data_IF_345820025827
#
_entry.id   IF_345820025827
#
_cell.length_a   1.000
_cell.length_b   1.000
_cell.length_c   1.000
_cell.angle_alpha   90.00
_cell.angle_beta   90.00
_cell.angle_gamma   90.00
#
_symmetry.space_group_name_H-M   'P 1'
#
loop_
_entity.id
_entity.type
_entity.pdbx_description
1 polymer ?
#
# COMPACT_ATOMS: atom_id res chain seq x y z
N UNK A 1 -19.21 0.10 -20.29
CA UNK A 1 -17.67 -0.94 -20.50
C UNK A 1 -17.47 -1.40 -19.18
N UNK A 2 -17.30 -2.82 -19.41
CA UNK A 2 -17.00 -3.78 -19.09
C UNK A 2 -15.69 -3.95 -18.10
N UNK A 3 -15.51 -2.72 -16.69
CA UNK A 3 -14.32 -3.02 -16.49
C UNK A 3 -13.88 -4.51 -15.25
N UNK A 4 -12.92 -5.19 -16.09
CA UNK A 4 -12.81 -6.05 -15.70
C UNK A 4 -11.57 -6.14 -14.12
N UNK A 5 -12.10 -6.97 -13.11
CA UNK A 5 -11.97 -6.40 -11.88
C UNK A 5 -10.59 -6.70 -11.17
N UNK A 6 -9.55 -6.71 -12.29
CA UNK A 6 -8.10 -6.91 -11.99
C UNK A 6 -6.77 -5.79 -12.27
N UNK A 7 -7.69 -4.79 -13.03
CA UNK A 7 -6.76 -3.64 -13.38
C UNK A 7 -5.80 -3.43 -14.47
N UNK A 8 -5.74 -5.13 -15.20
CA UNK A 8 -4.05 -5.36 -15.39
C UNK A 8 -3.94 -4.91 -17.12
N UNK A 9 -5.59 -4.55 -17.73
CA UNK A 9 -5.70 -4.43 -19.23
C UNK A 9 -6.06 -2.64 -19.36
N UNK A 10 -6.10 -1.84 -18.54
CA UNK A 10 -5.79 -0.38 -18.69
C UNK A 10 -5.08 0.34 -18.82
N UNK A 11 -4.47 0.95 -19.64
CA UNK A 11 -3.12 1.97 -20.29
C UNK A 11 -3.86 3.45 -19.08
N UNK A 12 -2.48 4.05 -18.87
CA UNK A 12 -2.25 5.54 -18.40
C UNK A 12 -1.42 6.30 -19.67
N UNK A 13 -2.07 7.36 -20.05
CA UNK A 13 -1.23 8.14 -21.25
C UNK A 13 -0.53 9.18 -19.88
N UNK A 14 0.63 8.83 -19.99
CA UNK A 14 1.82 10.54 -19.48
C UNK A 14 1.95 11.09 -19.96
N UNK A 15 2.13 12.19 -21.00
CA UNK A 15 3.00 13.10 -21.54
C UNK A 15 2.77 12.47 -22.85
N UNK A 16 1.81 12.05 -23.49
CA UNK A 16 1.90 11.59 -24.57
C UNK A 16 1.79 10.20 -24.77
N UNK A 17 2.46 9.43 -24.44
CA UNK A 17 3.20 7.55 -23.99
C UNK A 17 2.10 7.30 -23.16
N UNK A 18 1.46 5.77 -23.77
CA UNK A 18 1.03 4.88 -23.21
C UNK A 18 1.41 4.09 -22.48
N UNK A 19 1.13 3.95 -21.08
CA UNK A 19 2.14 2.91 -20.01
C UNK A 19 1.02 2.05 -19.63
N UNK A 20 1.43 0.83 -19.60
CA UNK A 20 0.42 -0.09 -18.67
C UNK A 20 0.88 -0.04 -17.11
N UNK A 21 -0.48 -0.65 -16.31
CA UNK A 21 0.13 -1.26 -14.47
C UNK A 21 1.82 -1.23 -14.54
N UNK A 22 1.80 -2.20 -15.33
CA UNK A 22 2.80 -3.24 -14.65
C UNK A 22 4.81 -2.12 -15.17
N UNK A 23 4.48 -1.23 -16.20
CA UNK A 23 5.31 -0.20 -16.74
C UNK A 23 5.89 1.03 -15.72
N UNK A 24 4.30 1.18 -15.09
CA UNK A 24 4.40 2.38 -14.11
C UNK A 24 5.04 1.95 -13.00
N UNK A 25 3.90 0.68 -12.15
CA UNK A 25 5.07 -0.28 -11.43
C UNK A 25 6.50 0.00 -11.23
N UNK A 26 6.79 -0.80 -12.46
CA UNK A 26 8.75 -0.55 -13.04
C UNK A 26 9.60 0.57 -13.00
N UNK A 27 8.65 1.56 -12.76
CA UNK A 27 9.70 3.26 -12.61
C UNK A 27 9.51 3.45 -11.03
N UNK A 28 8.44 2.51 -9.95
CA UNK A 28 8.47 2.61 -8.94
C UNK A 28 9.54 1.84 -8.45
N UNK A 29 9.61 0.81 -9.14
CA UNK A 29 11.25 -0.28 -8.75
C UNK A 29 12.37 -0.21 -8.88
N UNK A 30 12.10 0.80 -10.03
CA UNK A 30 13.97 0.98 -10.49
C UNK A 30 14.56 2.11 -9.41
N UNK A 31 13.21 2.97 -8.99
CA UNK A 31 14.25 4.03 -7.88
C UNK A 31 14.40 3.17 -6.42
N UNK A 32 13.26 2.39 -6.42
CA UNK A 32 13.92 1.75 -4.54
C UNK A 32 14.88 0.98 -5.58
N UNK A 33 15.52 0.63 -6.36
CA UNK A 33 16.65 -0.37 -6.86
C UNK A 33 17.83 0.69 -6.78
N UNK A 34 17.42 2.02 -6.85
CA UNK A 34 18.60 3.11 -7.29
C UNK A 34 18.70 3.25 -5.90
N UNK A 35 17.94 3.51 -5.01
CA UNK A 35 17.97 3.67 -3.53
C UNK A 35 18.95 2.81 -2.57
N UNK A 36 18.96 1.33 -3.09
CA UNK A 36 19.13 0.71 -2.77
C UNK A 36 20.83 0.28 -3.21
N UNK A 37 21.15 0.25 -4.51
CA UNK A 37 22.40 0.38 -4.49
C UNK A 37 23.30 1.60 -4.62
N UNK A 38 22.85 2.72 -3.83
CA UNK A 38 23.11 3.62 -3.98
C UNK A 38 23.45 3.55 -1.90
N UNK A 39 22.49 3.25 -1.15
CA UNK A 39 23.29 2.69 -0.01
C UNK A 39 24.47 1.17 -0.04
N UNK A 40 23.80 0.44 -1.12
CA UNK A 40 25.17 -0.58 -1.15
C UNK A 40 26.55 -0.66 -1.84
N UNK A 41 26.59 0.47 -2.18
CA UNK A 41 27.44 0.63 -3.77
C UNK A 41 27.96 -0.17 -4.35
N UNK A 42 27.14 -1.20 -4.37
CA UNK A 42 26.89 -2.13 -5.49
C UNK A 42 25.29 -2.27 -6.19
N UNK A 43 25.76 -2.96 -7.64
CA UNK A 43 24.46 -3.71 -8.20
C UNK A 43 23.83 -3.91 -7.83
N UNK A 44 22.61 -4.43 -7.78
CA UNK A 44 21.20 -5.01 -6.79
C UNK A 44 20.66 -5.52 -7.91
N UNK A 45 20.55 -6.57 -8.40
CA UNK A 45 20.20 -7.36 -9.37
C UNK A 45 19.24 -8.62 -8.90
N UNK A 46 18.95 -8.54 -7.79
CA UNK A 46 17.92 -9.73 -7.22
C UNK A 46 17.25 -9.54 -6.56
N UNK A 47 15.70 -9.73 -6.54
CA UNK A 47 14.28 -8.91 -5.41
C UNK A 47 13.44 -10.14 -5.22
N UNK A 48 13.04 -9.92 -3.78
CA UNK A 48 12.10 -10.36 -3.21
C UNK A 48 10.81 -9.26 -3.62
N UNK A 49 9.16 -9.38 -3.23
CA UNK A 49 8.62 -8.54 -3.82
C UNK A 49 7.38 -8.99 -3.34
N UNK A 50 7.48 -8.04 -2.64
CA UNK A 50 5.33 -8.04 -1.83
C UNK A 50 4.42 -7.77 -2.41
N UNK A 51 3.18 -8.85 -2.03
CA UNK A 51 1.70 -8.21 -2.96
C UNK A 51 0.62 -8.69 -1.89
N UNK A 52 -0.29 -8.10 -1.46
CA UNK A 52 -1.66 -8.36 -0.61
C UNK A 52 -1.87 -10.21 -1.30
N UNK A 53 -2.46 -10.20 0.55
CA UNK A 53 -2.38 -11.84 0.20
C UNK A 53 -3.58 -12.25 -0.81
N UNK A 54 -4.95 -11.61 -0.80
CA UNK A 54 -5.64 -12.00 -1.88
C UNK A 54 -5.81 -11.44 -3.20
N UNK A 55 -4.42 -10.94 -3.79
CA UNK A 55 -4.15 -11.11 -5.62
C UNK A 55 -4.02 -12.01 -5.80
N UNK A 56 -4.75 -12.07 -7.67
CA UNK A 56 -5.54 -12.70 -8.55
C UNK A 56 -4.08 -13.55 -8.75
N UNK A 57 -4.08 -14.41 -9.37
CA UNK A 57 -2.84 -14.69 -10.11
C UNK A 57 -2.37 -14.30 -11.21
N UNK A 58 -3.35 -13.29 -11.88
CA UNK A 58 -2.83 -12.34 -12.79
C UNK A 58 -2.09 -10.87 -12.32
N UNK A 59 -2.94 -10.41 -11.26
CA UNK A 59 -2.25 -9.56 -10.17
C UNK A 59 -0.58 -10.10 -10.01
N UNK A 60 -0.33 -10.90 -9.22
CA UNK A 60 0.92 -11.87 -9.27
C UNK A 60 1.52 -11.65 -10.12
N UNK A 61 1.46 -11.77 -11.25
CA UNK A 61 2.34 -11.93 -12.79
C UNK A 61 2.59 -10.87 -13.31
N UNK A 62 1.49 -9.88 -12.89
CA UNK A 62 2.00 -8.51 -13.53
C UNK A 62 3.02 -7.79 -12.48
N UNK A 63 2.71 -7.94 -11.26
CA UNK A 63 3.60 -7.84 -10.37
C UNK A 63 5.27 -7.92 -10.60
N UNK A 64 5.17 -9.25 -11.29
CA UNK A 64 6.27 -10.13 -11.31
C UNK A 64 7.02 -9.57 -12.82
N UNK A 65 5.93 -8.95 -13.15
CA UNK A 65 6.40 -8.66 -14.96
C UNK A 65 7.23 -7.00 -14.39
N UNK A 66 6.32 -6.47 -14.01
CA UNK A 66 6.70 -4.91 -13.41
C UNK A 66 8.66 -5.16 -12.58
N UNK A 67 8.80 -6.26 -11.72
CA UNK A 67 9.95 -6.42 -11.18
C UNK A 67 11.20 -6.81 -12.46
N UNK A 68 10.77 -7.57 -13.56
CA UNK A 68 11.51 -7.91 -14.56
C UNK A 68 11.38 -6.56 -15.36
N UNK A 69 10.79 -5.92 -15.35
CA UNK A 69 11.15 -4.43 -16.40
C UNK A 69 12.25 -3.60 -15.68
N UNK A 70 11.59 -3.35 -14.70
CA UNK A 70 12.70 -2.55 -13.48
C UNK A 70 13.84 -3.09 -13.41
N UNK A 71 14.43 -4.38 -14.32
CA UNK A 71 15.64 -4.57 -14.09
C UNK A 71 15.97 -6.00 -13.06
N UNK A 72 15.16 -6.42 -12.22
CA UNK A 72 15.71 -7.09 -11.42
C UNK A 72 14.69 -8.57 -11.93
N UNK A 73 15.73 -9.64 -11.13
CA UNK A 73 15.66 -11.25 -11.38
C UNK A 73 14.71 -11.42 -10.17
N UNK A 74 13.15 -11.67 -10.29
CA UNK A 74 12.55 -11.71 -9.40
C UNK A 74 12.75 -12.98 -8.70
N UNK A 75 12.57 -13.36 -7.53
CA UNK A 75 13.17 -14.60 -6.55
C UNK A 75 12.30 -15.02 -6.04
N UNK A 76 10.95 -14.51 -6.05
CA UNK A 76 10.07 -14.59 -5.01
C UNK A 76 8.87 -13.24 -5.51
N UNK A 77 7.52 -14.13 -5.20
CA UNK A 77 6.28 -13.16 -4.96
C UNK A 77 6.37 -13.55 -3.56
N UNK A 78 6.15 -12.58 -2.72
CA UNK A 78 5.68 -13.13 -0.84
C UNK A 78 4.71 -12.41 -0.47
N UNK A 79 3.38 -12.68 -0.13
CA UNK A 79 2.34 -11.96 0.56
C UNK A 79 2.72 -11.33 1.59
N UNK A 80 2.13 -9.99 1.71
CA UNK A 80 2.56 -9.07 2.49
C UNK A 80 2.63 -9.41 4.04
N UNK A 81 1.16 -10.10 4.16
CA UNK A 81 0.89 -10.76 5.51
C UNK A 81 2.42 -11.34 6.48
N UNK A 82 2.78 -12.57 5.00
CA UNK A 82 3.44 -13.75 5.33
C UNK A 82 4.40 -12.43 5.66
N UNK A 83 5.49 -11.96 4.99
CA UNK A 83 6.25 -11.10 5.21
C UNK A 83 6.54 -10.54 6.50
N UNK A 84 5.17 -9.74 6.79
CA UNK A 84 5.30 -9.05 8.18
C UNK A 84 5.07 -10.08 9.28
N UNK A 85 4.65 -11.41 9.24
CA UNK A 85 4.79 -12.59 10.06
C UNK A 85 6.52 -13.01 10.37
N UNK A 86 7.17 -12.91 9.23
CA UNK A 86 8.59 -13.60 8.93
C UNK A 86 9.46 -12.31 9.86
N UNK A 87 9.42 -11.26 9.50
CA UNK A 87 9.82 -10.02 10.06
C UNK A 87 9.66 -10.06 12.14
N UNK A 88 8.31 -10.45 11.75
CA UNK A 88 7.95 -10.58 13.81
C UNK A 88 8.47 -11.87 14.56
N UNK A 89 8.45 -12.96 13.66
CA UNK A 89 8.58 -14.32 13.91
C UNK A 89 10.22 -14.42 13.90
N UNK A 90 11.57 -13.40 13.19
CA UNK A 90 12.64 -13.36 13.53
C UNK A 90 13.43 -13.23 14.91
N UNK A 91 12.70 -12.18 15.53
CA UNK A 91 12.91 -12.16 16.94
C UNK A 91 12.52 -13.25 18.09
N UNK A 92 12.01 -13.90 17.71
CA UNK A 92 10.75 -14.72 18.55
C UNK A 92 10.87 -16.00 18.83
N UNK A 93 12.35 -16.46 18.19
CA UNK A 93 12.47 -17.94 17.68
C UNK A 93 12.19 -18.94 19.18
N UNK A 94 11.12 -19.54 18.92
CA UNK A 94 10.86 -20.62 19.91
C UNK A 94 9.66 -21.01 20.28
N UNK A 95 9.09 -19.73 20.70
CA UNK A 95 7.60 -19.59 20.76
C UNK A 95 6.19 -20.41 19.35
N UNK A 96 5.16 -21.14 20.32
CA UNK A 96 4.62 -21.63 19.27
C UNK A 96 3.61 -20.32 19.25
N UNK A 97 3.12 -19.86 18.57
CA UNK A 97 2.17 -18.23 18.84
C UNK A 97 1.28 -18.07 17.65
N UNK A 98 0.15 -17.48 18.07
CA UNK A 98 -1.30 -17.21 17.25
C UNK A 98 -0.71 -16.10 16.82
N UNK A 99 -0.95 -15.14 15.95
CA UNK A 99 -0.60 -13.83 15.62
C UNK A 99 -1.68 -13.61 14.56
N UNK A 100 -2.14 -12.45 14.95
CA UNK A 100 -2.95 -11.69 13.38
C UNK A 100 -2.27 -10.34 12.84
N UNK A 101 -2.28 -11.04 11.83
CA UNK A 101 -1.94 -9.31 10.43
C UNK A 101 -2.89 -8.50 10.46
N UNK A 102 -2.94 -7.38 10.81
CA UNK A 102 -4.44 -6.38 10.56
C UNK A 102 -3.04 -5.35 9.48
N UNK A 103 -3.67 -5.38 8.31
CA UNK A 103 -3.14 -4.63 7.54
C UNK A 103 -3.74 -4.12 6.38
N UNK A 104 -4.06 -2.09 6.83
CA UNK A 104 -4.61 -1.72 6.52
C UNK A 104 -3.67 0.03 5.80
N UNK A 105 -3.68 -0.22 4.38
CA UNK A 105 -2.62 0.41 3.30
C UNK A 105 -3.31 1.23 2.72
N UNK A 106 -3.14 2.11 1.78
CA UNK A 106 -3.39 3.42 1.23
C UNK A 106 -4.73 3.22 0.38
N UNK A 107 -4.73 1.42 -0.61
CA UNK A 107 -5.74 1.25 -1.06
C UNK A 107 -6.08 -0.19 -0.64
N UNK A 108 -5.78 -0.99 0.17
CA UNK A 108 -6.23 -2.64 0.17
C UNK A 108 -5.95 -2.62 1.84
N UNK A 109 -6.43 -3.63 2.45
CA UNK A 109 -6.92 -4.07 3.83
C UNK A 109 -7.03 -5.51 3.47
N UNK A 110 -6.31 -5.87 4.50
CA UNK A 110 -5.80 -7.43 4.53
C UNK A 110 -5.62 -8.08 6.04
N UNK A 111 -6.37 -9.12 6.13
CA UNK A 111 -6.17 -9.80 7.67
C UNK A 111 -5.77 -11.07 7.39
N UNK A 112 -4.75 -11.65 8.51
CA UNK A 112 -4.57 -13.05 8.22
C UNK A 112 -4.35 -13.33 9.79
N UNK A 113 -4.90 -14.66 9.95
CA UNK A 113 -4.32 -15.77 11.19
C UNK A 113 -2.91 -16.36 10.52
N UNK A 114 -1.93 -16.00 11.52
CA UNK A 114 -1.24 -16.88 11.10
C UNK A 114 -0.75 -17.86 12.42
N UNK A 115 0.19 -18.98 12.41
CA UNK A 115 0.67 -19.82 13.22
C UNK A 115 2.19 -19.58 13.06
N UNK A 116 2.71 -19.41 14.26
CA UNK A 116 4.23 -19.59 14.38
C UNK A 116 4.59 -20.69 14.94
N UNK A 117 5.55 -21.41 14.56
CA UNK A 117 5.82 -22.61 15.30
C UNK A 117 7.31 -23.04 14.81
N UNK A 118 8.34 -23.46 15.82
CA UNK A 118 9.53 -23.36 15.43
C UNK A 118 10.43 -22.96 14.19
N UNK A 119 9.79 -21.68 13.47
CA UNK A 119 10.45 -21.16 12.54
C UNK A 119 9.25 -21.82 11.43
N UNK A 120 8.56 -22.22 11.46
CA UNK A 120 7.43 -22.39 10.38
C UNK A 120 5.88 -21.59 10.44
N UNK A 121 5.50 -21.08 9.89
CA UNK A 121 4.85 -20.09 9.25
C UNK A 121 3.88 -20.41 8.90
N UNK A 122 2.93 -21.28 8.81
CA UNK A 122 1.02 -21.58 8.95
C UNK A 122 -0.18 -20.40 8.38
N UNK A 123 -0.09 -20.13 7.62
CA UNK A 123 -1.50 -19.14 7.41
C UNK A 123 -2.57 -19.61 7.36
N UNK A 124 -3.50 -19.62 8.66
CA UNK A 124 -4.72 -20.31 9.02
C UNK A 124 -5.72 -19.97 8.57
N UNK A 125 -6.38 -18.72 8.19
CA UNK A 125 -6.90 -17.64 7.38
C UNK A 125 -6.56 -16.73 6.89
N UNK A 126 -6.76 -16.11 5.52
CA UNK A 126 -6.59 -14.69 4.84
C UNK A 126 -8.00 -14.21 4.48
N UNK A 127 -8.28 -12.99 4.80
CA UNK A 127 -9.40 -12.34 3.98
C UNK A 127 -9.03 -10.64 3.97
N UNK A 128 -9.92 -9.93 2.89
CA UNK A 128 -9.76 -8.83 3.01
C UNK A 128 -10.30 -8.06 1.51
N UNK A 129 -9.92 -6.48 1.73
CA UNK A 129 -10.90 -5.91 0.50
C UNK A 129 -9.43 -5.14 -0.44
N UNK A 130 -9.47 -5.70 -1.43
CA UNK A 130 -8.47 -5.28 -2.73
C UNK A 130 -9.39 -3.45 -2.95
N UNK A 131 -9.91 -3.08 -2.39
CA UNK A 131 -10.63 -1.40 -2.39
C UNK A 131 -11.22 -0.98 -1.47
N UNK A 132 -9.98 -1.34 -0.30
CA UNK A 132 -10.73 -0.45 0.96
C UNK A 132 -8.92 0.07 1.33
N UNK A 133 -8.90 1.33 2.09
CA UNK A 133 -7.69 2.05 2.35
C UNK A 133 -7.77 3.63 2.60
N UNK A 134 -6.95 3.71 2.87
CA UNK A 134 -6.68 4.97 3.36
C UNK A 134 -7.22 6.19 2.18
N UNK A 135 -6.89 5.94 1.10
CA UNK A 135 -7.89 6.71 -0.51
C UNK A 135 -9.69 7.04 0.16
N UNK A 136 -9.73 5.80 0.69
CA UNK A 136 -11.03 5.97 0.96
C UNK A 136 -11.76 7.01 2.11
N UNK A 137 -10.79 7.33 3.37
CA UNK A 137 -10.96 8.20 4.31
C UNK A 137 -9.96 9.49 3.67
N UNK A 138 -9.34 9.42 2.79
CA UNK A 138 -9.43 10.74 2.04
C UNK A 138 -10.35 11.35 1.54
N UNK A 139 -11.33 10.64 0.56
CA UNK A 139 -12.65 11.14 -0.17
C UNK A 139 -13.29 11.18 0.27
N UNK A 140 -13.99 10.57 1.70
CA UNK A 140 -14.51 10.98 2.51
C UNK A 140 -14.49 12.50 3.48
N UNK A 141 -13.44 12.72 3.59
CA UNK A 141 -12.31 14.13 4.16
C UNK A 141 -12.40 15.12 3.77
N UNK A 142 -12.25 14.49 2.49
CA UNK A 142 -11.85 15.79 1.08
C UNK A 142 -13.36 16.05 0.70
N UNK A 143 -14.16 14.81 0.66
CA UNK A 143 -15.86 15.82 0.29
C UNK A 143 -16.35 16.59 1.19
N UNK A 144 -16.48 16.01 2.77
CA UNK A 144 -16.44 16.63 3.79
C UNK A 144 -16.73 18.14 4.08
N UNK A 145 -14.75 18.23 3.47
CA UNK A 145 -14.52 19.67 3.36
C UNK A 145 -15.30 20.39 2.72
N UNK A 146 -15.08 20.14 1.16
CA UNK A 146 -15.53 20.50 0.15
C UNK A 146 -17.15 20.76 0.17
N UNK A 147 -18.18 19.97 1.00
CA UNK A 147 -19.32 20.55 1.42
C UNK A 147 -19.35 21.53 2.22
N UNK A 148 -18.68 21.37 3.50
CA UNK A 148 -17.88 22.55 4.50
C UNK A 148 -17.76 23.85 3.51
N UNK A 149 -17.25 23.88 2.46
CA UNK A 149 -16.90 25.24 1.69
C UNK A 149 -17.88 25.55 0.30
N UNK A 150 -18.46 24.58 0.36
CA UNK A 150 -19.96 25.36 -0.74
C UNK A 150 -20.54 25.97 0.65
N UNK A 151 -20.88 25.22 1.83
CA UNK A 151 -21.73 26.31 2.80
C UNK A 151 -21.40 27.38 2.46
N UNK A 152 -20.25 27.44 2.95
CA UNK A 152 -19.63 29.03 3.63
C UNK A 152 -19.52 29.95 2.43
N UNK A 153 -19.19 29.51 1.27
CA UNK A 153 -18.75 30.23 0.29
C UNK A 153 -19.88 30.37 -1.31
N UNK A 154 -20.56 29.37 -1.10
CA UNK A 154 -21.36 29.19 -2.50
C UNK A 154 -20.71 28.59 -3.44
N UNK A 155 -19.70 27.91 -3.54
CA UNK A 155 -19.03 27.52 -4.36
C UNK A 155 -18.62 25.96 -4.44
N UNK A 156 -18.54 25.25 -5.20
CA UNK A 156 -18.57 24.19 -5.01
C UNK A 156 -16.74 23.96 -5.54
N UNK A 157 -15.67 23.58 -4.68
CA UNK A 157 -14.37 23.09 -4.91
C UNK A 157 -14.10 22.58 -5.60
N UNK A 158 -14.94 21.00 -6.01
CA UNK A 158 -14.97 19.83 -7.00
C UNK A 158 -14.89 20.38 -8.07
N UNK A 159 -16.10 21.50 -8.57
CA UNK A 159 -15.56 22.00 -9.62
C UNK A 159 -14.57 22.41 -10.92
N UNK A 160 -13.25 22.54 -10.19
CA UNK A 160 -12.09 22.78 -10.32
C UNK A 160 -11.53 21.93 -10.20
N UNK A 161 -10.94 20.91 -11.56
CA UNK A 161 -9.94 19.90 -10.83
C UNK A 161 -8.40 20.40 -9.84
N UNK A 162 -7.89 21.66 -10.25
CA UNK A 162 -6.89 22.62 -9.35
C UNK A 162 -7.68 22.35 -7.36
N UNK A 163 -8.56 23.24 -7.37
CA UNK A 163 -9.08 22.99 -6.03
C UNK A 163 -9.62 21.90 -5.72
N UNK A 164 -10.30 20.62 -6.57
CA UNK A 164 -10.57 19.31 -5.88
C UNK A 164 -9.11 18.85 -5.46
N UNK A 165 -8.12 18.70 -6.41
CA UNK A 165 -6.79 18.92 -6.26
C UNK A 165 -6.33 18.79 -4.71
N UNK A 166 -6.05 20.33 -4.42
CA UNK A 166 -6.00 20.98 -3.27
C UNK A 166 -6.63 20.94 -2.00
N UNK A 167 -8.18 20.54 -2.32
CA UNK A 167 -9.19 19.34 -1.13
C UNK A 167 -8.20 18.67 -0.81
N UNK A 168 -8.18 17.99 -1.42
CA UNK A 168 -8.06 16.19 -1.38
C UNK A 168 -6.24 16.32 -0.40
N UNK A 169 -4.52 17.23 -1.59
CA UNK A 169 -3.78 17.12 -0.64
C UNK A 169 -4.06 17.74 1.12
N UNK A 170 -4.91 18.54 1.70
CA UNK A 170 -5.36 19.16 2.51
C UNK A 170 -5.62 18.33 3.80
N UNK A 171 -6.77 17.42 2.85
CA UNK A 171 -7.44 16.12 3.45
C UNK A 171 -6.22 15.57 4.33
N UNK A 172 -5.53 14.57 3.08
CA UNK A 172 -3.99 13.66 3.62
C UNK A 172 -3.40 14.58 4.78
N UNK A 173 -3.23 15.78 4.51
CA UNK A 173 -1.91 16.48 5.27
C UNK A 173 -2.92 16.60 6.88
N UNK A 174 -4.36 17.04 6.68
CA UNK A 174 -5.41 16.86 8.15
C UNK A 174 -5.07 15.73 8.95
N UNK A 175 -5.18 14.50 7.72
CA UNK A 175 -5.43 13.23 8.60
C UNK A 175 -3.75 12.89 9.57
N UNK A 176 -3.10 12.86 9.22
CA UNK A 176 -1.59 12.95 9.27
C UNK A 176 -1.26 14.06 10.55
N UNK A 177 -1.72 15.36 10.45
CA UNK A 177 -1.79 15.58 11.72
C UNK A 177 -2.38 15.38 12.63
N UNK A 178 -4.02 14.60 12.85
CA UNK A 178 -4.46 14.05 13.29
C UNK A 178 -3.88 12.95 14.22
N UNK A 179 -3.72 12.06 13.43
CA UNK A 179 -2.76 10.86 14.17
C UNK A 179 -1.99 11.07 14.84
N UNK A 180 -1.14 12.04 14.51
CA UNK A 180 0.45 12.83 14.79
C UNK A 180 -0.22 13.72 16.80
N UNK A 181 -1.12 14.32 16.23
CA UNK A 181 -1.69 14.77 17.59
C UNK A 181 -2.57 14.35 18.44
N UNK A 182 -2.73 13.05 18.10
CA UNK A 182 -3.43 12.07 19.10
C UNK A 182 -2.47 10.98 19.73
N UNK A 183 -1.49 10.62 19.15
CA UNK A 183 -0.25 10.09 19.55
C UNK A 183 0.49 10.77 20.58
N UNK A 184 0.62 11.77 20.50
CA UNK A 184 1.74 12.99 21.24
C UNK A 184 1.00 13.11 22.49
N UNK A 185 -0.73 12.87 22.54
CA UNK A 185 -1.45 13.31 24.10
C UNK A 185 -1.37 11.79 24.23
N UNK A 186 -1.79 10.82 24.42
CA UNK A 186 -1.66 9.42 24.23
C UNK A 186 0.27 9.01 25.52
N UNK A 187 1.21 9.02 24.81
CA UNK A 187 2.56 8.77 25.32
C UNK A 187 2.76 9.45 26.57
N UNK A 188 1.51 10.28 27.30
CA UNK A 188 1.41 11.08 28.59
C UNK A 188 1.03 10.06 29.48
N UNK A 189 0.09 8.82 29.07
CA UNK A 189 -0.56 8.17 30.07
C UNK A 189 0.03 6.75 30.06
N UNK A 190 1.17 6.73 29.47
CA UNK A 190 1.27 5.19 30.80
C UNK A 190 1.88 5.56 32.17
N UNK A 191 1.23 5.49 33.36
CA UNK A 191 1.83 5.01 34.26
C UNK A 191 2.79 3.50 34.62
N UNK A 192 3.69 3.17 34.94
CA UNK A 192 4.54 2.22 35.39
C UNK A 192 3.87 1.39 36.98
#
# INVERSE_FOLDING_TARGET
>A
MHQTADGTNSTVTLSGREYTPSEISAIILREMKRIAEGCLGEPVTRAVITVPAYFSDAARQATKDAGEIAGFTVERIINEPTAAALAYGLARAGDEEMIAVYDLGGGTFDVSIIELNSGVIEVRASHGDVHLGGDDFDELLANYLADQFEDEHGVDPRESRRAAGAVVACSRAGQDRLVDSTLCASARRIPG
#
